data_IF_462197262018
#
_entry.id   IF_462197262018
#
_cell.length_a   1.000
_cell.length_b   1.000
_cell.length_c   1.000
_cell.angle_alpha   90.00
_cell.angle_beta   90.00
_cell.angle_gamma   90.00
#
_symmetry.space_group_name_H-M   'P 1'
#
loop_
_entity.id
_entity.type
_entity.pdbx_description
1 polymer ?
#
# COMPACT_ATOMS: atom_id res chain seq x y z
N UNK A 1 21.79 -23.93 14.30
CA UNK A 1 20.49 -22.94 15.10
C UNK A 1 20.68 -21.28 15.06
N UNK A 2 22.11 -21.23 14.02
CA UNK A 2 22.48 -19.06 14.25
C UNK A 2 21.42 -19.09 12.91
N UNK A 3 21.32 -19.98 12.06
CA UNK A 3 20.31 -19.30 10.65
C UNK A 3 19.11 -19.12 10.95
N UNK A 4 18.28 -19.16 11.79
CA UNK A 4 17.10 -18.57 12.08
C UNK A 4 16.77 -17.85 13.06
N UNK A 5 17.51 -17.26 13.91
CA UNK A 5 17.93 -16.13 14.48
C UNK A 5 18.41 -15.13 13.89
N UNK A 6 19.48 -15.12 12.78
CA UNK A 6 19.58 -14.37 11.22
C UNK A 6 18.54 -13.50 11.03
N UNK A 7 17.63 -14.24 10.45
CA UNK A 7 16.38 -14.12 9.74
C UNK A 7 15.37 -13.59 10.27
N UNK A 8 15.20 -13.76 11.69
CA UNK A 8 14.63 -13.16 12.63
C UNK A 8 14.90 -12.18 12.96
N UNK A 9 16.29 -11.38 13.62
CA UNK A 9 16.67 -10.24 13.41
C UNK A 9 16.95 -9.17 12.19
N UNK A 10 17.12 -10.02 11.36
CA UNK A 10 16.51 -9.29 10.25
C UNK A 10 15.10 -8.62 9.85
N UNK A 11 14.31 -9.49 10.06
CA UNK A 11 12.63 -9.07 9.92
C UNK A 11 12.28 -8.04 11.05
N UNK A 12 12.61 -8.33 12.09
CA UNK A 12 12.46 -7.11 13.20
C UNK A 12 13.61 -5.96 12.65
N UNK A 13 14.37 -5.78 12.49
CA UNK A 13 14.78 -4.90 12.70
C UNK A 13 14.40 -4.11 10.95
N UNK A 14 13.87 -4.43 9.84
CA UNK A 14 13.35 -3.84 9.04
C UNK A 14 11.52 -3.72 9.14
N UNK A 15 11.18 -4.22 10.27
CA UNK A 15 9.86 -3.54 10.78
C UNK A 15 10.50 -3.05 11.88
N UNK A 16 11.14 -2.73 12.83
CA UNK A 16 11.27 -1.24 13.75
C UNK A 16 11.76 -0.24 12.38
N UNK A 17 12.40 -0.54 11.12
CA UNK A 17 12.77 0.62 10.29
C UNK A 17 11.40 1.36 9.84
N UNK A 18 10.88 0.33 8.92
CA UNK A 18 9.40 0.56 8.43
C UNK A 18 8.89 1.68 9.62
N UNK A 19 8.41 1.02 11.10
CA UNK A 19 7.64 2.17 11.75
C UNK A 19 8.38 3.46 11.92
N UNK A 20 9.83 3.41 11.98
CA UNK A 20 10.76 4.68 12.11
C UNK A 20 10.08 5.75 10.98
N UNK A 21 10.07 4.94 9.71
CA UNK A 21 9.79 5.38 8.49
C UNK A 21 8.36 6.42 8.54
N UNK A 22 6.98 5.64 8.92
CA UNK A 22 5.48 5.45 9.14
C UNK A 22 5.55 7.22 9.82
N UNK A 23 6.18 6.68 11.32
CA UNK A 23 6.59 7.64 12.45
C UNK A 23 6.86 9.23 11.41
N UNK A 24 8.07 8.94 10.80
CA UNK A 24 8.70 10.20 10.01
C UNK A 24 8.05 10.41 9.28
N UNK A 25 7.03 9.82 8.44
CA UNK A 25 5.82 10.59 6.86
C UNK A 25 4.88 11.03 7.65
N UNK A 26 3.89 10.77 8.77
CA UNK A 26 3.41 11.35 9.53
C UNK A 26 3.88 12.66 9.97
N UNK A 27 4.77 12.71 10.62
CA UNK A 27 5.63 13.51 11.14
C UNK A 27 5.79 15.16 9.86
N UNK A 28 5.91 14.89 9.21
CA UNK A 28 6.29 15.55 7.95
C UNK A 28 4.80 15.69 6.96
N UNK A 29 3.54 14.77 7.82
CA UNK A 29 1.96 15.71 6.90
C UNK A 29 2.15 14.88 5.59
N UNK A 30 3.22 13.90 5.42
CA UNK A 30 3.10 12.69 4.42
C UNK A 30 1.80 11.75 3.91
N UNK A 31 1.49 11.77 5.35
CA UNK A 31 0.07 10.21 5.01
C UNK A 31 -0.78 10.97 6.29
N UNK A 32 -2.18 10.97 6.10
CA UNK A 32 -2.90 11.79 6.95
C UNK A 32 -3.45 10.69 7.82
N UNK A 33 -4.45 10.75 9.15
CA UNK A 33 -4.20 9.75 10.59
C UNK A 33 -4.83 8.60 9.98
N UNK A 34 -5.50 8.82 9.14
CA UNK A 34 -6.09 7.20 8.69
C UNK A 34 -5.13 6.10 7.79
N UNK A 35 -4.17 7.32 7.31
CA UNK A 35 -3.22 6.61 6.59
C UNK A 35 -1.55 5.83 7.59
N UNK A 36 -1.88 6.76 8.36
CA UNK A 36 -0.93 6.55 9.86
C UNK A 36 -1.59 5.28 10.42
N UNK A 37 -2.67 5.21 11.02
CA UNK A 37 -3.24 4.09 11.96
C UNK A 37 -3.23 3.00 11.05
N UNK A 38 -3.50 2.57 9.52
CA UNK A 38 -3.97 1.64 8.91
C UNK A 38 -2.31 0.84 8.52
N UNK A 39 -1.50 1.96 8.38
CA UNK A 39 0.04 1.29 8.26
C UNK A 39 0.88 0.78 9.84
N UNK A 40 0.51 1.43 10.87
CA UNK A 40 0.32 1.17 12.26
C UNK A 40 -0.24 -0.12 12.40
N UNK A 41 -1.45 -0.69 11.91
CA UNK A 41 -2.11 -1.79 11.95
C UNK A 41 -0.99 -2.97 11.37
N UNK A 42 -1.34 -2.56 9.94
CA UNK A 42 -0.75 -3.85 8.99
C UNK A 42 0.66 -4.02 9.57
N UNK A 43 1.76 -3.10 9.86
CA UNK A 43 2.87 -3.56 10.61
C UNK A 43 3.20 -4.12 11.69
N UNK A 44 1.96 -3.87 12.95
CA UNK A 44 1.39 -4.73 14.10
C UNK A 44 1.50 -5.95 13.88
N UNK A 45 0.51 -6.22 12.77
CA UNK A 45 -0.03 -7.91 12.54
C UNK A 45 1.53 -8.35 12.51
N UNK A 46 2.22 -7.79 10.95
CA UNK A 46 3.79 -8.16 10.92
C UNK A 46 4.97 -8.60 12.18
N UNK A 47 4.82 -7.85 12.92
CA UNK A 47 5.36 -7.61 14.13
C UNK A 47 5.05 -9.15 14.91
N UNK A 48 3.51 -9.23 15.07
CA UNK A 48 3.22 -10.53 15.93
C UNK A 48 3.67 -11.72 15.00
N UNK A 49 3.40 -11.34 13.84
CA UNK A 49 3.72 -12.77 12.96
C UNK A 49 5.19 -12.81 13.42
N UNK A 50 5.98 -12.13 13.36
CA UNK A 50 7.37 -12.30 13.18
C UNK A 50 8.05 -12.91 14.44
N UNK A 51 7.14 -12.54 15.99
CA UNK A 51 7.40 -12.72 17.48
C UNK A 51 7.27 -14.29 17.06
N UNK A 52 6.35 -14.64 16.68
CA UNK A 52 5.65 -16.42 16.51
C UNK A 52 5.45 -16.81 15.63
N UNK A 53 6.74 -16.90 14.86
CA UNK A 53 6.19 -18.11 13.07
C UNK A 53 5.72 -19.21 13.71
N UNK A 54 6.33 -20.06 14.32
CA UNK A 54 6.06 -21.48 14.25
C UNK A 54 4.17 -21.30 14.97
N UNK A 55 3.75 -20.93 16.12
CA UNK A 55 2.81 -21.00 16.31
C UNK A 55 1.64 -20.32 15.37
N UNK A 56 2.12 -19.19 14.45
CA UNK A 56 1.29 -18.83 13.19
C UNK A 56 1.42 -19.95 12.31
N UNK A 57 2.18 -20.99 11.74
CA UNK A 57 2.35 -21.40 10.63
C UNK A 57 1.77 -22.65 11.14
N UNK A 58 1.79 -23.46 12.42
CA UNK A 58 0.98 -24.29 12.98
C UNK A 58 -0.35 -24.29 12.79
N UNK A 59 -1.21 -22.88 12.88
CA UNK A 59 -2.81 -22.50 13.17
C UNK A 59 -2.77 -22.48 11.53
N UNK A 60 -2.52 -21.84 10.56
CA UNK A 60 -2.64 -21.82 9.33
C UNK A 60 -2.76 -23.04 8.33
N UNK A 61 -1.61 -23.91 9.11
CA UNK A 61 -1.64 -25.36 8.31
C UNK A 61 -2.50 -26.45 8.91
N UNK A 62 -2.95 -26.10 9.90
CA UNK A 62 -4.97 -26.46 10.35
C UNK A 62 -6.28 -25.75 9.72
N UNK A 63 -5.73 -24.90 9.58
CA UNK A 63 -7.26 -24.25 8.43
C UNK A 63 -6.95 -24.71 6.91
N UNK A 64 -5.64 -24.28 6.34
CA UNK A 64 -5.45 -24.83 4.94
C UNK A 64 -5.00 -26.72 4.73
N UNK A 65 -4.73 -27.07 5.69
CA UNK A 65 -4.22 -28.57 5.36
C UNK A 65 -3.04 -29.03 4.27
N UNK A 66 -2.24 -27.70 4.32
CA UNK A 66 -1.18 -28.10 3.23
C UNK A 66 -0.11 -28.16 4.39
N UNK A 67 0.71 -29.64 3.86
CA UNK A 67 1.88 -30.62 4.43
C UNK A 67 2.86 -29.74 5.16
N UNK A 68 3.43 -28.42 4.70
CA UNK A 68 4.48 -27.86 5.21
C UNK A 68 3.82 -25.99 5.34
N UNK A 69 3.88 -25.70 6.90
CA UNK A 69 2.95 -24.27 7.29
C UNK A 69 3.40 -23.26 6.91
N UNK A 70 4.76 -23.17 6.32
CA UNK A 70 5.71 -22.63 5.54
C UNK A 70 5.08 -22.25 4.12
N UNK A 71 4.73 -23.30 3.23
CA UNK A 71 4.06 -23.31 2.53
C UNK A 71 2.78 -22.40 2.36
N UNK A 72 2.09 -23.21 2.97
CA UNK A 72 0.58 -22.63 3.39
C UNK A 72 0.65 -20.97 3.51
N UNK A 73 1.62 -20.19 4.36
CA UNK A 73 1.95 -18.72 4.64
C UNK A 73 2.49 -18.21 3.42
N UNK A 74 3.41 -19.17 2.42
CA UNK A 74 3.16 -18.25 0.91
C UNK A 74 2.29 -18.18 0.23
N UNK A 75 1.26 -19.33 0.32
CA UNK A 75 0.07 -19.20 -0.45
C UNK A 75 -0.88 -18.44 -0.15
N UNK A 76 -1.15 -17.55 1.28
CA UNK A 76 -1.82 -17.12 1.43
C UNK A 76 -1.36 -15.38 1.16
N UNK A 77 0.16 -15.22 1.79
CA UNK A 77 0.87 -13.77 1.14
C UNK A 77 0.58 -13.56 -0.13
N UNK A 78 1.08 -14.76 -1.16
CA UNK A 78 1.12 -14.43 -2.45
C UNK A 78 -0.73 -14.09 -2.86
N UNK A 79 -1.58 -14.58 -2.22
CA UNK A 79 -2.78 -14.48 -2.38
C UNK A 79 -3.13 -13.18 -2.33
N UNK A 80 -2.70 -12.69 -0.76
CA UNK A 80 -2.84 -11.30 -0.71
C UNK A 80 -2.06 -10.25 -1.13
N UNK A 81 -1.16 -10.27 -1.52
CA UNK A 81 -0.85 -9.38 -2.58
C UNK A 81 -1.19 -9.51 -3.72
N UNK A 82 -1.61 -10.59 -4.98
CA UNK A 82 -2.45 -10.60 -5.78
C UNK A 82 -3.43 -9.23 -5.37
N UNK A 83 -4.54 -9.74 -4.23
CA UNK A 83 -5.81 -8.69 -4.41
C UNK A 83 -5.31 -7.34 -4.03
N UNK A 84 -3.95 -6.86 -2.83
CA UNK A 84 -3.69 -5.56 -2.55
C UNK A 84 -3.28 -4.62 -4.04
N UNK A 85 -2.69 -5.71 -5.43
CA UNK A 85 -2.09 -5.64 -6.85
C UNK A 85 -3.47 -4.99 -7.62
N UNK A 86 -4.22 -5.63 -7.64
CA UNK A 86 -5.84 -5.35 -8.12
C UNK A 86 -6.48 -4.14 -7.28
N UNK A 87 -6.52 -3.97 -6.11
CA UNK A 87 -7.03 -2.89 -5.51
C UNK A 87 -6.06 -1.44 -5.86
N UNK A 88 -4.93 -1.67 -5.50
CA UNK A 88 -4.20 -0.84 -6.79
C UNK A 88 -4.38 -0.21 -8.23
N UNK A 89 -4.56 -1.20 -8.77
CA UNK A 89 -4.87 -1.24 -10.10
C UNK A 89 -6.22 -0.43 -10.80
N UNK A 90 -6.87 -1.03 -9.68
CA UNK A 90 -8.24 0.03 -9.87
C UNK A 90 -8.22 1.31 -9.31
N UNK A 91 -7.50 1.28 -8.47
CA UNK A 91 -7.31 3.47 -8.05
C UNK A 91 -6.09 3.92 -8.74
N UNK A 92 -5.56 3.52 -9.85
CA UNK A 92 -4.91 3.66 -10.71
C UNK A 92 -5.24 3.68 -11.89
N UNK A 93 -6.59 3.11 -12.37
CA UNK A 93 -7.69 3.36 -13.53
C UNK A 93 -8.38 4.64 -13.07
N UNK A 94 -8.81 4.49 -11.60
CA UNK A 94 -9.60 5.61 -11.53
C UNK A 94 -8.86 6.65 -11.07
N UNK A 95 -7.53 7.18 -10.77
CA UNK A 95 -7.07 8.83 -11.11
C UNK A 95 -6.22 8.90 -11.90
N UNK A 96 -6.04 8.17 -13.24
CA UNK A 96 -6.24 7.89 -14.70
C UNK A 96 -7.25 8.72 -15.32
N UNK A 97 -8.60 8.23 -14.91
CA UNK A 97 -9.64 8.32 -15.84
C UNK A 97 -9.92 10.02 -14.71
N UNK A 98 -10.00 10.52 -13.38
CA UNK A 98 -10.01 11.80 -13.19
C UNK A 98 -9.14 12.92 -13.71
N UNK A 99 -8.15 12.55 -13.95
CA UNK A 99 -6.58 13.50 -14.57
C UNK A 99 -7.32 13.75 -16.14
N UNK A 100 -8.10 12.35 -17.10
CA UNK A 100 -8.31 12.83 -17.90
C UNK A 100 -9.28 13.76 -18.40
N UNK A 101 -10.34 13.59 -17.78
CA UNK A 101 -11.72 14.43 -17.30
C UNK A 101 -11.42 15.87 -16.45
N UNK A 102 -10.33 16.33 -15.92
CA UNK A 102 -9.71 17.33 -15.31
C UNK A 102 -9.35 17.74 -16.41
N UNK A 103 -8.28 17.66 -17.38
CA UNK A 103 -7.53 17.60 -18.41
C UNK A 103 -8.61 18.32 -19.78
N UNK A 104 -9.42 17.70 -19.68
CA UNK A 104 -10.49 18.03 -21.08
C UNK A 104 -11.36 19.20 -20.54
N UNK A 105 -11.77 19.15 -19.25
CA UNK A 105 -12.24 20.72 -18.11
C UNK A 105 -11.48 21.78 -18.79
N UNK A 106 -10.29 21.43 -18.41
CA UNK A 106 -9.18 22.76 -18.16
C UNK A 106 -9.09 23.17 -20.23
N UNK A 107 -9.21 22.26 -21.25
CA UNK A 107 -9.00 22.41 -22.44
C UNK A 107 -9.80 23.55 -22.96
N UNK A 108 -11.22 22.51 -22.90
CA UNK A 108 -12.63 23.45 -22.77
C UNK A 108 -12.39 25.07 -22.39
N UNK A 109 -12.05 25.35 -20.93
CA UNK A 109 -12.25 26.79 -20.06
C UNK A 109 -11.16 27.51 -20.99
N UNK A 110 -9.94 27.36 -21.33
CA UNK A 110 -8.93 28.02 -21.98
C UNK A 110 -9.06 28.06 -23.39
N UNK A 111 -9.80 27.42 -24.10
CA UNK A 111 -11.12 27.68 -25.81
C UNK A 111 -11.73 28.94 -24.93
N UNK A 112 -12.53 28.85 -24.53
CA UNK A 112 -13.84 29.98 -23.92
C UNK A 112 -13.02 30.66 -23.62
N UNK A 113 -11.91 30.89 -22.80
CA UNK A 113 -11.15 32.07 -22.33
C UNK A 113 -10.82 33.07 -23.67
N UNK A 114 -9.98 31.75 -24.74
CA UNK A 114 -9.24 32.44 -26.04
C UNK A 114 -10.17 32.68 -26.84
N UNK A 115 -11.93 32.56 -26.76
CA UNK A 115 -12.45 33.08 -28.37
C UNK A 115 -13.21 34.57 -27.52
N UNK A 116 -13.58 34.73 -25.94
CA UNK A 116 -13.76 35.94 -25.50
C UNK A 116 -13.00 36.86 -25.59
N UNK A 117 -11.23 36.56 -25.25
CA UNK A 117 -10.42 37.34 -25.55
C UNK A 117 -10.46 38.27 -26.89
N UNK A 118 -10.45 36.84 -28.26
CA UNK A 118 -10.37 37.83 -29.55
C UNK A 118 -11.82 38.47 -30.14
N UNK A 119 -13.16 38.08 -29.15
CA UNK A 119 -13.96 39.31 -29.49
C UNK A 119 -13.56 40.12 -28.63
N UNK A 120 -12.68 40.61 -27.51
CA UNK A 120 -12.64 42.05 -27.48
C UNK A 120 -11.59 42.39 -28.08
N UNK A 121 -10.38 41.98 -29.04
CA UNK A 121 -9.54 42.42 -30.02
C UNK A 121 -10.14 43.45 -30.68
N UNK A 122 -11.51 42.56 -31.57
CA UNK A 122 -11.75 42.93 -32.52
C UNK A 122 -12.81 43.90 -32.45
N UNK A 123 -13.13 44.87 -31.28
CA UNK A 123 -13.61 45.65 -30.81
C UNK A 123 -13.42 47.14 -30.81
#
# INVERSE_FOLDING_TARGET
>A
MMGMYAVQIIALAAIVYLLVRIINDYRRGRIDWYGFVSWLMIFGIFAVIAVFPVRISLEIKGLLGLGRGLDALFVVSIGLIFLLMFQLYVEIDRTKREITELTRKVAIELEEINERLKKLEER
#
